data_IF_548495699272
#
_entry.id   IF_548495699272
#
_cell.length_a   1.000
_cell.length_b   1.000
_cell.length_c   1.000
_cell.angle_alpha   90.00
_cell.angle_beta   90.00
_cell.angle_gamma   90.00
#
_symmetry.space_group_name_H-M   'P 1'
#
loop_
_entity.id
_entity.type
_entity.pdbx_description
1 polymer ?
#
# COMPACT_ATOMS: atom_id res chain seq x y z
N UNK A 1 -21.50 -19.23 13.64
CA UNK A 1 -21.63 -18.35 13.66
C UNK A 1 -22.97 -18.21 13.14
N UNK A 2 -24.10 -17.34 13.53
CA UNK A 2 -25.21 -17.10 13.01
C UNK A 2 -25.72 -16.69 12.05
N UNK A 3 -26.20 -16.52 10.56
CA UNK A 3 -26.29 -15.94 9.51
C UNK A 3 -26.85 -14.25 9.78
N UNK A 4 -26.99 -13.84 11.00
CA UNK A 4 -27.17 -12.55 11.23
C UNK A 4 -26.35 -12.15 11.65
N UNK A 5 -25.17 -12.40 12.67
CA UNK A 5 -24.06 -12.34 13.34
C UNK A 5 -22.90 -11.78 11.66
N UNK A 6 -23.36 -12.91 11.20
CA UNK A 6 -22.46 -12.77 9.98
C UNK A 6 -22.81 -11.53 9.13
N UNK A 7 -23.76 -11.27 8.72
CA UNK A 7 -24.03 -9.63 7.89
C UNK A 7 -24.43 -8.96 8.37
N UNK A 8 -24.18 -8.62 10.34
CA UNK A 8 -23.96 -8.05 11.11
C UNK A 8 -22.41 -6.75 11.06
N UNK A 9 -21.22 -8.53 11.15
CA UNK A 9 -19.84 -8.23 11.36
C UNK A 9 -19.39 -7.52 9.83
N UNK A 10 -20.23 -8.38 8.88
CA UNK A 10 -19.82 -8.08 7.42
C UNK A 10 -19.62 -6.31 6.86
N UNK A 11 -21.00 -5.91 7.83
CA UNK A 11 -21.58 -4.75 7.01
C UNK A 11 -20.48 -3.71 8.13
N UNK A 12 -20.42 -4.07 9.19
CA UNK A 12 -19.29 -3.43 10.17
C UNK A 12 -18.10 -3.17 9.30
N UNK A 13 -17.88 -4.41 8.91
CA UNK A 13 -15.98 -4.39 8.18
C UNK A 13 -16.12 -3.90 6.68
N UNK A 14 -17.58 -3.85 6.78
CA UNK A 14 -17.57 -3.04 5.11
C UNK A 14 -17.54 -1.52 5.27
N UNK A 15 -18.37 -0.70 5.95
CA UNK A 15 -18.61 0.27 6.66
C UNK A 15 -17.23 1.05 7.14
N UNK A 16 -16.46 -0.04 7.72
CA UNK A 16 -15.06 0.50 8.08
C UNK A 16 -13.92 0.70 7.27
N UNK A 17 -13.71 -0.27 5.96
CA UNK A 17 -12.36 -0.13 5.39
C UNK A 17 -12.87 -0.51 3.67
N UNK A 18 -14.14 -0.92 3.63
CA UNK A 18 -14.82 -1.20 2.46
C UNK A 18 -14.46 -2.69 1.67
N UNK A 19 -13.91 -3.53 2.56
CA UNK A 19 -13.90 -4.77 2.18
C UNK A 19 -14.88 -5.50 2.06
N UNK A 20 -14.87 -5.94 0.39
CA UNK A 20 -16.65 -7.23 0.29
C UNK A 20 -15.98 -8.39 0.75
N UNK A 21 -16.71 -8.53 1.95
CA UNK A 21 -17.12 -10.26 2.72
C UNK A 21 -18.30 -10.45 1.80
N UNK A 22 -17.96 -11.40 0.63
CA UNK A 22 -19.31 -12.39 0.02
C UNK A 22 -20.02 -13.27 1.14
N UNK A 23 -21.00 -13.77 0.49
CA UNK A 23 -21.89 -14.22 1.69
C UNK A 23 -21.35 -15.90 1.82
N UNK A 24 -20.47 -16.12 0.38
CA UNK A 24 -20.21 -17.35 0.46
C UNK A 24 -18.85 -17.63 1.65
N UNK A 25 -18.65 -16.53 1.83
CA UNK A 25 -17.28 -16.07 3.10
C UNK A 25 -17.21 -16.33 4.51
N UNK A 26 -18.65 -16.83 4.67
CA UNK A 26 -19.11 -16.73 6.23
C UNK A 26 -18.34 -17.95 7.16
N UNK A 27 -18.09 -19.15 6.32
CA UNK A 27 -17.05 -19.91 7.64
C UNK A 27 -15.78 -19.30 7.17
N UNK A 28 -15.19 -19.04 6.02
CA UNK A 28 -13.99 -17.73 6.17
C UNK A 28 -13.81 -17.18 7.45
N UNK A 29 -14.83 -16.28 7.32
CA UNK A 29 -14.63 -15.41 8.58
C UNK A 29 -14.99 -15.33 9.75
N UNK A 30 -16.10 -16.57 9.68
CA UNK A 30 -15.92 -17.40 11.47
C UNK A 30 -14.60 -17.78 11.65
N UNK A 31 -13.49 -18.69 10.96
CA UNK A 31 -12.50 -19.27 11.42
C UNK A 31 -11.89 -18.16 11.69
N UNK A 32 -11.44 -16.97 10.71
CA UNK A 32 -10.26 -15.75 10.93
C UNK A 32 -11.11 -14.94 12.13
N UNK A 33 -12.08 -14.72 12.61
CA UNK A 33 -12.09 -13.85 13.79
C UNK A 33 -12.22 -14.83 14.97
N UNK A 34 -12.40 -16.10 15.08
CA UNK A 34 -12.74 -16.80 16.36
C UNK A 34 -11.64 -16.73 17.19
N UNK A 35 -10.13 -16.44 16.13
CA UNK A 35 -9.37 -16.10 17.44
C UNK A 35 -9.18 -14.97 18.58
N UNK A 36 -9.88 -13.74 17.50
CA UNK A 36 -10.33 -12.44 18.22
C UNK A 36 -11.23 -12.92 19.45
N UNK A 37 -11.68 -13.55 19.57
CA UNK A 37 -13.11 -14.06 20.08
C UNK A 37 -12.60 -13.80 21.51
N UNK A 38 -11.46 -15.41 21.31
CA UNK A 38 -10.72 -16.02 22.28
C UNK A 38 -9.85 -15.24 22.96
N UNK A 39 -9.15 -14.33 22.31
CA UNK A 39 -8.10 -13.35 23.15
C UNK A 39 -9.03 -12.15 23.84
N UNK A 40 -10.46 -12.11 23.40
CA UNK A 40 -11.17 -10.93 24.57
C UNK A 40 -12.33 -11.86 25.35
N UNK A 41 -12.00 -13.16 25.65
CA UNK A 41 -12.43 -14.17 26.62
C UNK A 41 -14.01 -13.83 26.00
N UNK A 42 -14.47 -12.98 25.07
CA UNK A 42 -15.71 -13.28 24.52
C UNK A 42 -16.57 -14.76 24.19
N UNK A 43 -18.12 -14.70 24.54
CA UNK A 43 -18.57 -16.06 24.42
C UNK A 43 -19.34 -16.42 23.43
N UNK A 44 -19.68 -15.26 22.28
CA UNK A 44 -20.13 -15.50 21.11
C UNK A 44 -20.33 -14.22 19.78
N UNK A 45 -20.00 -13.99 18.77
CA UNK A 45 -19.82 -13.52 17.68
C UNK A 45 -20.99 -12.41 17.93
N UNK A 46 -22.32 -12.68 18.68
CA UNK A 46 -22.92 -11.44 18.96
C UNK A 46 -22.49 -10.49 20.08
N UNK A 47 -21.69 -10.73 20.42
CA UNK A 47 -21.00 -10.43 22.06
C UNK A 47 -19.81 -9.58 21.35
N UNK A 48 -18.82 -10.55 20.29
CA UNK A 48 -18.10 -9.64 19.53
C UNK A 48 -18.66 -8.35 18.70
N UNK A 49 -19.65 -8.42 18.17
CA UNK A 49 -20.29 -7.43 17.09
C UNK A 49 -20.53 -6.19 18.37
N UNK A 50 -20.87 -6.63 19.69
CA UNK A 50 -21.14 -5.20 20.55
C UNK A 50 -20.00 -5.21 20.82
N UNK A 51 -19.30 -5.55 21.32
CA UNK A 51 -17.94 -5.18 21.39
C UNK A 51 -17.08 -3.93 20.62
N UNK A 52 -17.44 -4.30 19.26
CA UNK A 52 -16.69 -3.39 18.02
C UNK A 52 -18.00 -2.77 17.65
N UNK A 53 -18.99 -2.32 18.25
CA UNK A 53 -19.86 -0.86 18.36
C UNK A 53 -19.62 -0.17 19.10
N UNK A 54 -19.61 -0.65 20.67
CA UNK A 54 -19.38 0.29 21.50
C UNK A 54 -18.42 0.27 22.70
N UNK A 55 -17.66 -0.87 22.49
CA UNK A 55 -16.45 -0.84 23.53
C UNK A 55 -15.13 0.57 23.44
N UNK A 56 -14.56 1.16 24.30
CA UNK A 56 -13.78 1.81 24.29
C UNK A 56 -12.85 1.81 23.12
N UNK A 57 -12.13 0.19 23.59
CA UNK A 57 -11.18 -0.31 22.33
C UNK A 57 -11.39 -0.18 21.17
N UNK A 58 -13.11 -0.14 20.70
CA UNK A 58 -13.75 -0.76 19.56
C UNK A 58 -12.74 -0.27 18.02
N UNK A 59 -12.09 0.56 18.31
CA UNK A 59 -11.42 0.83 16.67
C UNK A 59 -10.69 0.13 16.30
N UNK A 60 -9.57 0.11 17.68
CA UNK A 60 -8.17 -0.97 17.35
C UNK A 60 -8.66 -2.50 17.12
N UNK A 61 -9.82 -3.03 17.76
CA UNK A 61 -10.17 -3.86 17.49
C UNK A 61 -10.76 -4.17 16.53
N UNK A 62 -11.46 -3.16 16.00
CA UNK A 62 -12.22 -3.59 14.50
C UNK A 62 -10.94 -3.43 13.14
N UNK A 63 -9.76 -2.54 13.54
CA UNK A 63 -8.61 -2.58 12.68
C UNK A 63 -8.18 -4.34 12.75
N UNK A 64 -7.41 -5.00 13.83
CA UNK A 64 -7.62 -6.24 14.05
C UNK A 64 -8.54 -6.94 13.47
N UNK A 65 -9.48 -6.79 13.69
CA UNK A 65 -10.50 -8.02 12.65
C UNK A 65 -10.17 -7.80 11.29
N UNK A 66 -10.03 -6.68 10.76
CA UNK A 66 -9.99 -6.13 9.35
C UNK A 66 -8.43 -7.40 8.92
N UNK A 67 -8.09 -6.69 9.85
CA UNK A 67 -6.36 -7.41 9.69
C UNK A 67 -6.31 -9.32 9.60
N UNK A 68 -6.74 -9.80 10.50
CA UNK A 68 -7.23 -10.87 10.58
C UNK A 68 -8.21 -11.40 8.92
N UNK A 69 -9.13 -10.39 8.36
CA UNK A 69 -9.50 -11.06 7.25
C UNK A 69 -8.84 -10.73 6.16
N UNK A 70 -8.28 -9.92 6.05
CA UNK A 70 -6.94 -9.43 4.74
C UNK A 70 -6.03 -10.65 4.67
N UNK A 71 -5.90 -10.75 2.96
CA UNK A 71 -4.28 -11.84 3.18
C UNK A 71 -3.18 -11.15 2.79
N UNK A 72 -2.51 -10.76 4.14
CA UNK A 72 -1.27 -10.03 3.71
C UNK A 72 -0.27 -11.15 2.95
N UNK A 73 -0.73 -11.36 2.03
CA UNK A 73 1.11 -12.24 0.99
C UNK A 73 1.23 -10.43 0.38
N UNK A 74 2.83 -10.55 1.22
CA UNK A 74 3.82 -9.70 0.29
C UNK A 74 5.44 -10.69 0.40
N UNK A 75 6.12 -10.16 -0.63
CA UNK A 75 7.41 -10.32 -0.58
C UNK A 75 8.39 -9.13 -1.79
N UNK A 76 9.68 -9.44 -1.77
CA UNK A 76 10.51 -8.50 -1.88
C UNK A 76 10.44 -8.41 -3.39
N UNK A 77 10.67 -7.77 -4.22
CA UNK A 77 10.67 -7.54 -6.16
C UNK A 77 9.71 -8.53 -6.45
N UNK A 78 8.16 -8.30 -5.65
CA UNK A 78 7.19 -8.69 -6.74
C UNK A 78 6.26 -8.18 -8.06
N UNK A 79 5.72 -8.78 -9.10
CA UNK A 79 5.78 -8.24 -10.13
C UNK A 79 6.99 -7.51 -11.16
N UNK A 80 7.86 -8.10 -11.49
CA UNK A 80 9.17 -7.98 -11.96
C UNK A 80 9.06 -7.21 -13.21
N UNK A 81 7.87 -7.17 -13.84
CA UNK A 81 7.94 -6.36 -15.04
C UNK A 81 7.64 -4.71 -15.11
N UNK A 82 6.59 -4.65 -13.84
CA UNK A 82 6.23 -3.35 -13.67
C UNK A 82 7.68 -2.52 -12.78
N UNK A 83 8.24 -3.30 -11.79
CA UNK A 83 9.56 -3.02 -11.44
C UNK A 83 10.42 -2.31 -12.38
N UNK A 84 10.45 -3.43 -13.81
CA UNK A 84 11.56 -2.90 -14.94
C UNK A 84 11.01 -1.76 -15.20
N UNK A 85 9.74 -1.49 -15.55
CA UNK A 85 9.45 0.03 -16.29
C UNK A 85 9.72 1.02 -15.08
N UNK A 86 9.89 1.07 -13.89
CA UNK A 86 9.99 1.70 -12.92
C UNK A 86 11.53 1.96 -12.96
N UNK A 87 12.25 1.29 -12.81
CA UNK A 87 13.80 1.78 -12.75
C UNK A 87 14.09 2.41 -14.37
N UNK A 88 14.09 1.20 -15.26
CA UNK A 88 14.32 2.07 -16.47
C UNK A 88 14.08 3.11 -17.31
N UNK A 89 12.13 3.37 -17.31
CA UNK A 89 11.33 4.34 -17.81
C UNK A 89 11.41 5.48 -16.55
N UNK A 90 10.66 4.93 -15.51
CA UNK A 90 10.11 6.21 -14.80
C UNK A 90 10.92 7.01 -14.12
N UNK A 91 11.68 6.19 -13.24
CA UNK A 91 13.26 6.82 -12.84
C UNK A 91 13.77 7.67 -13.70
N UNK A 92 14.08 7.19 -14.59
CA UNK A 92 14.66 8.93 -15.49
C UNK A 92 14.05 9.63 -15.97
N UNK A 93 12.41 9.67 -16.19
CA UNK A 93 11.84 10.75 -16.47
C UNK A 93 11.81 11.39 -15.06
N UNK A 94 11.41 10.71 -13.84
CA UNK A 94 11.33 11.79 -12.62
C UNK A 94 12.81 12.45 -12.29
N UNK A 95 13.72 12.04 -12.63
CA UNK A 95 14.64 12.74 -12.50
C UNK A 95 14.97 13.64 -13.37
N UNK A 96 14.68 13.89 -14.74
CA UNK A 96 14.33 14.94 -15.61
C UNK A 96 13.53 16.52 -15.03
N UNK A 97 12.28 15.54 -14.56
CA UNK A 97 11.58 16.48 -14.35
C UNK A 97 11.45 17.04 -13.12
N UNK A 98 12.23 16.61 -12.09
CA UNK A 98 12.49 16.80 -10.69
C UNK A 98 13.99 17.77 -10.63
N UNK A 99 14.41 17.72 -12.18
CA UNK A 99 16.13 18.33 -11.35
C UNK A 99 16.55 19.50 -11.08
N UNK A 100 15.02 20.26 -10.73
CA UNK A 100 15.04 21.68 -10.41
C UNK A 100 14.39 21.43 -8.84
N UNK A 101 14.23 20.86 -8.87
CA UNK A 101 13.91 20.53 -6.71
C UNK A 101 14.58 19.61 -6.63
N UNK A 102 15.25 18.68 -6.95
CA UNK A 102 15.70 17.64 -6.24
C UNK A 102 15.01 16.76 -5.48
N UNK A 103 13.39 16.86 -5.75
CA UNK A 103 13.20 15.84 -4.91
C UNK A 103 12.30 14.91 -5.08
N UNK A 104 12.05 14.07 -4.70
CA UNK A 104 11.65 12.73 -4.92
C UNK A 104 10.64 11.87 -4.36
N UNK A 105 9.52 11.92 -3.91
CA UNK A 105 8.40 10.94 -3.13
C UNK A 105 7.72 10.19 -3.84
N UNK A 106 7.72 9.26 -3.08
CA UNK A 106 6.81 7.71 -3.20
C UNK A 106 5.35 7.39 -1.98
N UNK A 107 4.60 6.85 -2.28
CA UNK A 107 4.00 6.54 -1.49
C UNK A 107 3.38 4.68 -1.66
N UNK A 108 4.02 4.02 -1.13
CA UNK A 108 3.40 2.84 -1.00
C UNK A 108 2.02 2.17 -0.22
N UNK A 109 0.59 2.61 -0.52
CA UNK A 109 -0.52 2.54 -0.23
C UNK A 109 -0.78 0.80 0.09
N UNK A 110 -0.89 0.45 1.84
CA UNK A 110 -1.21 -0.98 1.96
C UNK A 110 0.21 -1.75 1.82
N UNK A 111 1.22 -1.37 2.34
CA UNK A 111 2.47 -2.29 2.45
C UNK A 111 3.22 -2.65 2.63
N UNK A 112 1.70 -3.60 3.60
CA UNK A 112 1.75 -4.97 4.11
C UNK A 112 3.02 -4.61 5.24
N UNK A 113 3.78 -5.85 5.40
CA UNK A 113 5.28 -5.71 6.33
C UNK A 113 6.14 -4.98 5.41
N UNK A 114 6.33 -4.15 4.54
CA UNK A 114 7.08 -3.04 3.99
C UNK A 114 8.07 -3.49 2.84
N UNK A 115 7.77 -4.66 2.57
CA UNK A 115 8.74 -5.04 1.54
C UNK A 115 8.39 -4.63 -0.03
N UNK A 116 7.39 -3.69 -0.61
CA UNK A 116 7.07 -3.55 -1.78
C UNK A 116 7.77 -1.70 -1.34
N UNK A 117 7.74 -1.07 -0.35
CA UNK A 117 8.21 0.60 0.17
C UNK A 117 9.70 0.41 0.42
N UNK A 118 10.46 -1.14 0.74
CA UNK A 118 11.53 -1.03 1.07
C UNK A 118 12.28 -1.77 -0.19
N UNK A 119 11.42 -2.23 -1.66
CA UNK A 119 12.19 -2.76 -2.94
C UNK A 119 12.53 -1.41 -3.82
N UNK A 120 11.33 -0.42 -3.58
CA UNK A 120 10.89 0.97 -4.30
C UNK A 120 12.68 1.38 -3.39
N UNK A 121 13.09 2.11 -2.28
CA UNK A 121 14.21 2.45 -2.11
C UNK A 121 15.31 1.59 -2.70
N UNK A 122 15.29 0.20 -2.78
CA UNK A 122 16.73 -0.33 -3.35
C UNK A 122 16.63 0.06 -4.55
N UNK A 123 15.93 -0.29 -5.56
CA UNK A 123 15.42 0.37 -6.59
C UNK A 123 16.14 1.83 -7.17
N UNK A 124 15.75 2.75 -6.39
CA UNK A 124 15.83 4.14 -6.36
C UNK A 124 17.78 4.22 -5.88
N UNK A 125 18.08 3.49 -4.73
CA UNK A 125 19.49 3.47 -4.77
C UNK A 125 20.55 2.58 -5.76
N UNK A 126 20.48 1.59 -6.23
CA UNK A 126 20.40 0.87 -6.83
C UNK A 126 20.93 2.11 -8.69
N UNK A 127 20.18 2.74 -9.10
CA UNK A 127 20.05 3.45 -9.84
C UNK A 127 20.90 4.64 -10.11
N UNK A 128 21.56 4.89 -8.63
CA UNK A 128 22.38 5.98 -8.60
C UNK A 128 22.06 7.68 -9.18
N UNK A 129 20.91 7.39 -9.65
CA UNK A 129 20.53 9.03 -9.85
C UNK A 129 20.16 9.86 -9.15
N UNK A 130 19.99 9.35 -7.55
CA UNK A 130 19.28 10.42 -7.02
C UNK A 130 19.89 10.85 -5.45
N UNK A 131 21.58 10.49 -5.79
CA UNK A 131 22.29 10.93 -4.63
C UNK A 131 22.32 12.79 -4.67
N UNK A 132 22.06 13.01 -3.20
CA UNK A 132 22.20 14.07 -2.66
C UNK A 132 20.90 14.67 -3.44
N UNK A 133 19.97 14.31 -3.74
CA UNK A 133 18.48 14.31 -3.62
C UNK A 133 17.73 14.09 -2.31
N UNK A 134 16.63 15.10 -2.12
CA UNK A 134 15.67 14.77 -1.08
C UNK A 134 14.70 13.78 -1.46
N UNK A 135 14.98 12.11 -0.62
CA UNK A 135 14.04 11.07 -1.47
C UNK A 135 13.23 11.22 -0.02
N UNK A 136 12.16 10.08 -0.13
CA UNK A 136 11.22 9.38 0.54
C UNK A 136 10.08 8.43 0.31
N UNK A 137 10.25 7.58 0.76
CA UNK A 137 9.48 6.50 0.62
C UNK A 137 8.12 5.82 1.79
N UNK A 138 6.95 6.55 1.11
CA UNK A 138 5.81 6.89 2.41
C UNK A 138 5.52 5.27 1.97
N UNK A 139 5.34 4.24 3.21
CA UNK A 139 4.31 3.09 3.31
C UNK A 139 3.59 3.05 4.57
N UNK A 140 2.02 3.13 3.90
CA UNK A 140 0.90 3.22 4.74
C UNK A 140 0.41 2.31 4.67
N UNK A 141 -0.03 1.73 5.87
CA UNK A 141 -1.31 0.53 6.26
C UNK A 141 -2.21 0.36 6.87
N UNK A 142 -3.56 0.28 6.79
CA UNK A 142 -4.34 -0.05 7.68
C UNK A 142 -3.93 -1.06 9.29
N UNK A 143 -3.45 -2.02 8.60
CA UNK A 143 -2.89 -2.31 10.36
C UNK A 143 -1.28 -2.23 10.86
N UNK A 144 -2.07 -2.52 12.61
CA UNK A 144 -0.93 -1.77 13.15
C UNK A 144 0.77 -2.68 12.74
N UNK A 145 0.29 -4.20 13.15
CA UNK A 145 0.82 -5.49 13.43
C UNK A 145 1.71 -5.17 12.29
N UNK A 146 1.83 -5.03 11.05
CA UNK A 146 2.09 -5.53 9.72
C UNK A 146 3.55 -3.93 9.42
N UNK A 147 2.98 -3.10 10.01
CA UNK A 147 3.78 -1.58 9.97
C UNK A 147 4.69 -1.90 11.02
N UNK A 148 4.58 -2.54 12.16
CA UNK A 148 6.01 -3.00 13.17
C UNK A 148 6.83 -3.82 12.70
N UNK A 149 6.28 -4.62 11.92
CA UNK A 149 7.08 -5.67 11.27
C UNK A 149 8.14 -5.03 10.03
N UNK A 150 7.35 -4.30 9.55
CA UNK A 150 7.53 -3.42 8.61
C UNK A 150 9.43 -2.44 8.81
N UNK A 151 8.78 -1.58 10.26
CA UNK A 151 9.72 -0.73 11.23
C UNK A 151 10.77 -1.82 11.44
N UNK A 152 10.48 -2.91 12.01
CA UNK A 152 11.80 -3.58 12.11
C UNK A 152 12.36 -3.78 11.10
N UNK A 153 11.67 -4.22 10.00
CA UNK A 153 12.80 -4.40 8.47
C UNK A 153 13.87 -5.71 8.63
N UNK A 154 12.87 -6.92 9.33
CA UNK A 154 13.45 -8.13 9.47
C UNK A 154 13.07 -9.21 8.72
N UNK A 155 13.46 -10.02 8.08
CA UNK A 155 12.74 -10.68 6.96
C UNK A 155 13.51 -12.10 6.93
N UNK A 156 12.42 -13.14 6.66
CA UNK A 156 12.51 -14.81 6.99
C UNK A 156 12.62 -14.97 5.09
N UNK A 157 13.01 -16.28 4.81
CA UNK A 157 12.88 -17.07 3.50
C UNK A 157 11.76 -16.85 2.80
N UNK A 158 10.55 -17.05 3.01
CA UNK A 158 9.26 -16.54 2.41
C UNK A 158 9.15 -15.03 1.79
N UNK A 159 9.91 -14.06 2.36
CA UNK A 159 9.59 -12.49 1.92
C UNK A 159 10.77 -12.49 1.03
N UNK A 160 11.95 -13.34 0.97
CA UNK A 160 13.26 -13.41 -0.10
C UNK A 160 13.30 -14.16 -1.14
N UNK A 161 11.94 -14.79 -1.54
CA UNK A 161 12.11 -15.83 -2.51
C UNK A 161 11.95 -15.91 -3.96
N UNK A 162 12.07 -14.23 -3.82
CA UNK A 162 11.88 -13.44 -5.67
C UNK A 162 13.23 -12.09 -5.63
N UNK A 163 13.94 -12.13 -4.72
CA UNK A 163 15.16 -11.04 -4.17
C UNK A 163 16.43 -11.78 -5.60
N UNK A 164 16.92 -11.15 -6.12
CA UNK A 164 18.50 -11.34 -7.22
C UNK A 164 19.29 -11.49 -5.96
N UNK A 165 20.01 -12.27 -5.96
CA UNK A 165 21.18 -12.47 -5.05
C UNK A 165 22.16 -11.55 -4.83
N UNK A 166 22.17 -10.74 -6.05
CA UNK A 166 22.97 -9.60 -6.06
C UNK A 166 22.90 -8.53 -5.28
N UNK A 167 21.36 -8.17 -4.83
CA UNK A 167 20.56 -6.95 -4.68
C UNK A 167 20.17 -7.43 -2.88
N UNK A 168 19.95 -8.45 -2.77
CA UNK A 168 20.17 -9.00 -1.38
C UNK A 168 21.64 -9.31 -0.70
N UNK A 169 22.63 -9.27 -1.71
CA UNK A 169 23.91 -9.30 -0.81
C UNK A 169 24.41 -7.71 -0.75
N UNK A 170 23.66 -6.88 -1.80
CA UNK A 170 24.04 -5.47 -1.60
C UNK A 170 23.69 -4.80 0.01
N UNK A 171 21.72 -5.10 0.02
CA UNK A 171 20.95 -4.58 0.37
C UNK A 171 20.59 -4.65 1.75
N UNK A 172 21.06 -6.24 2.25
CA UNK A 172 20.80 -6.60 3.27
C UNK A 172 21.85 -6.96 4.22
N UNK A 173 22.14 -7.11 5.57
CA UNK A 173 22.30 -7.86 6.74
C UNK A 173 21.90 -8.89 7.44
N UNK A 174 22.97 -9.98 8.00
CA UNK A 174 22.64 -11.12 8.84
C UNK A 174 21.49 -10.28 10.09
N UNK A 175 20.86 -11.25 10.60
CA UNK A 175 20.12 -10.39 11.90
C UNK A 175 20.93 -11.76 12.76
N UNK A 176 21.81 -11.14 14.09
CA UNK A 176 22.53 -11.66 15.02
C UNK A 176 22.02 -12.67 15.48
N UNK A 177 21.72 -13.83 15.57
CA UNK A 177 20.91 -15.34 16.65
C UNK A 177 19.51 -14.77 15.82
N UNK A 178 19.22 -14.41 14.76
CA UNK A 178 18.01 -14.08 14.04
C UNK A 178 17.48 -15.59 13.16
N UNK A 179 18.21 -16.28 13.73
CA UNK A 179 17.72 -18.17 12.69
C UNK A 179 17.69 -17.75 11.12
N UNK A 180 18.41 -17.28 10.52
CA UNK A 180 18.43 -17.02 9.26
C UNK A 180 17.63 -16.13 8.21
N UNK A 181 17.23 -15.28 9.24
CA UNK A 181 16.53 -14.01 9.08
C UNK A 181 17.19 -12.37 8.48
N UNK A 182 17.03 -11.89 7.66
CA UNK A 182 17.87 -10.64 7.18
C UNK A 182 17.12 -9.43 7.47
N UNK A 183 17.90 -8.63 7.57
CA UNK A 183 17.63 -7.04 8.02
C UNK A 183 18.02 -5.90 6.66
N UNK A 184 17.24 -4.81 6.35
CA UNK A 184 16.95 -4.17 5.77
C UNK A 184 18.11 -3.37 6.09
N UNK A 185 19.97 -2.78 4.82
CA UNK A 185 20.59 -2.10 5.29
C UNK A 185 20.04 -0.77 5.91
N UNK A 186 20.42 0.03 6.83
CA UNK A 186 19.98 1.58 7.32
C UNK A 186 20.40 2.25 6.48
N UNK A 187 20.65 2.53 5.18
CA UNK A 187 21.10 3.60 4.63
C UNK A 187 19.74 3.50 3.42
N UNK A 188 18.83 2.07 3.38
CA UNK A 188 17.93 1.93 2.68
C UNK A 188 16.88 2.60 3.49
N UNK A 189 16.71 2.27 4.29
CA UNK A 189 16.03 2.24 5.75
C UNK A 189 15.28 4.43 6.17
N UNK A 190 16.85 4.65 6.15
CA UNK A 190 16.95 6.20 6.03
C UNK A 190 15.69 6.64 5.42
N UNK A 191 15.52 5.88 3.94
CA UNK A 191 14.98 6.44 2.74
C UNK A 191 13.09 6.37 2.85
N UNK A 192 12.97 5.25 3.86
CA UNK A 192 11.43 4.72 4.25
C UNK A 192 10.77 4.90 5.55
N UNK A 193 9.48 5.79 5.73
CA UNK A 193 8.75 6.17 6.73
C UNK A 193 7.61 5.34 6.41
N UNK A 194 7.02 5.08 7.34
CA UNK A 194 5.79 4.36 8.08
C UNK A 194 5.05 4.86 8.74
N UNK A 195 3.60 5.00 8.76
CA UNK A 195 2.19 5.58 8.98
C UNK A 195 1.21 4.91 9.20
N UNK A 196 0.48 4.74 10.18
CA UNK A 196 -0.98 3.73 10.22
C UNK A 196 -1.92 4.88 9.07
N UNK A 197 -2.90 4.14 8.08
CA UNK A 197 -3.38 4.88 7.25
C UNK A 197 -4.72 4.01 6.85
N UNK A 198 -5.82 4.44 7.38
CA UNK A 198 -7.30 3.55 6.38
C UNK A 198 -7.30 4.86 5.09
N UNK A 199 -7.63 4.37 4.04
CA UNK A 199 -7.89 4.65 2.73
C UNK A 199 -9.05 4.95 2.50
N UNK A 200 -9.99 4.58 3.11
CA UNK A 200 -11.35 5.34 3.18
C UNK A 200 -11.71 6.17 3.87
N UNK A 201 -10.69 6.66 5.38
CA UNK A 201 -11.39 7.58 6.73
C UNK A 201 -11.00 8.65 6.18
N UNK A 202 -11.76 9.41 6.29
CA UNK A 202 -12.12 10.85 5.59
C UNK A 202 -10.96 11.51 6.62
N UNK A 203 -9.66 12.43 4.96
CA UNK A 203 -8.66 12.79 5.76
C UNK A 203 -7.42 12.27 6.54
N UNK A 204 -7.45 10.70 6.21
CA UNK A 204 -6.41 10.03 7.04
C UNK A 204 -5.21 10.53 6.18
N UNK A 205 -5.29 10.62 5.04
CA UNK A 205 -4.22 10.72 3.57
C UNK A 205 -3.52 12.25 4.04
N UNK A 206 -4.43 13.01 4.67
CA UNK A 206 -3.51 14.56 5.00
C UNK A 206 -2.49 14.79 5.11
N UNK A 207 -1.99 14.07 6.29
CA UNK A 207 -1.11 13.46 6.55
C UNK A 207 0.34 13.09 5.13
N UNK A 208 0.12 12.63 4.51
CA UNK A 208 0.62 12.19 3.21
C UNK A 208 1.54 13.47 2.72
N UNK A 209 2.05 13.74 2.21
CA UNK A 209 2.68 14.89 1.42
C UNK A 209 2.04 14.71 0.04
N UNK A 210 2.16 15.38 -0.86
CA UNK A 210 1.95 15.00 -2.53
C UNK A 210 3.17 14.45 -2.71
N UNK A 211 3.13 13.21 -3.66
CA UNK A 211 3.81 12.61 -4.11
C UNK A 211 3.90 12.48 -5.64
N UNK A 212 5.32 11.86 -6.14
CA UNK A 212 5.47 12.04 -7.68
C UNK A 212 4.96 10.19 -7.97
N UNK A 213 4.52 9.42 -7.13
CA UNK A 213 4.36 8.50 -7.80
C UNK A 213 3.52 7.53 -6.23
N UNK A 214 2.31 7.09 -6.63
CA UNK A 214 1.82 6.26 -5.94
C UNK A 214 1.71 4.93 -6.38
N UNK A 215 2.06 3.59 -5.25
CA UNK A 215 1.98 2.05 -6.10
C UNK A 215 0.91 1.65 -4.49
N UNK A 216 -0.23 1.27 -5.44
CA UNK A 216 -1.39 0.54 -4.84
C UNK A 216 -1.80 -0.56 -5.14
N UNK A 217 -0.79 -1.98 -4.70
CA UNK A 217 -0.82 -3.18 -5.55
C UNK A 217 -1.55 -4.11 -4.66
N UNK A 218 -2.54 -5.23 -5.09
CA UNK A 218 -3.09 -6.10 -5.12
C UNK A 218 -4.31 -5.56 -3.20
N UNK A 219 -4.53 -4.60 -3.61
CA UNK A 219 -5.14 -3.56 -2.14
C UNK A 219 -6.49 -3.44 -2.79
N UNK A 220 -6.66 -2.57 -3.72
CA UNK A 220 -7.73 -2.27 -4.14
C UNK A 220 -9.59 -3.60 -4.78
N UNK A 221 -8.48 -5.12 -4.76
CA UNK A 221 -8.96 -5.94 -5.02
C UNK A 221 -9.99 -6.53 -4.32
N UNK A 222 -9.73 -5.80 -2.71
CA UNK A 222 -10.88 -6.53 -2.05
C UNK A 222 -11.53 -5.23 -1.74
N UNK A 223 -11.60 -4.00 -2.83
CA UNK A 223 -12.75 -3.37 -2.24
C UNK A 223 -13.58 -2.86 -3.31
N UNK A 224 -15.24 -2.53 -2.50
CA UNK A 224 -16.13 -2.43 -3.43
C UNK A 224 -15.88 -1.30 -4.40
N UNK A 225 -16.94 -1.30 -5.58
CA UNK A 225 -16.69 -0.46 -6.58
C UNK A 225 -16.40 1.11 -5.99
N UNK A 226 -17.37 1.51 -4.94
CA UNK A 226 -17.97 2.70 -4.52
C UNK A 226 -16.33 2.90 -3.61
N UNK A 227 -15.97 2.43 -2.63
CA UNK A 227 -14.29 2.48 -2.34
C UNK A 227 -13.40 2.83 -2.79
N UNK A 228 -13.31 1.79 -4.06
CA UNK A 228 -12.30 2.23 -5.13
C UNK A 228 -12.28 3.14 -5.87
N UNK A 229 -13.46 4.12 -6.34
CA UNK A 229 -13.96 5.69 -6.44
C UNK A 229 -13.10 6.36 -5.28
N UNK A 230 -13.66 5.98 -4.21
CA UNK A 230 -13.22 7.13 -3.14
C UNK A 230 -11.32 7.39 -2.93
N UNK A 231 -10.70 5.86 -2.83
CA UNK A 231 -9.70 5.90 -2.75
C UNK A 231 -8.77 6.22 -4.00
N UNK A 232 -9.60 6.21 -5.20
CA UNK A 232 -8.80 6.79 -6.43
C UNK A 232 -8.73 8.12 -6.50
N UNK A 233 -9.75 9.17 -5.55
CA UNK A 233 -9.82 10.21 -5.48
C UNK A 233 -8.54 10.83 -4.65
N UNK A 234 -8.25 9.60 -3.41
CA UNK A 234 -7.27 10.52 -2.26
C UNK A 234 -5.84 10.11 -3.29
N UNK A 235 -5.84 9.34 -3.96
CA UNK A 235 -4.74 9.09 -4.76
C UNK A 235 -4.50 10.39 -6.20
N UNK A 236 -5.37 10.52 -6.52
CA UNK A 236 -5.79 12.01 -7.75
C UNK A 236 -5.20 12.91 -7.03
N UNK A 237 -5.41 13.16 -5.28
CA UNK A 237 -4.80 14.51 -4.39
C UNK A 237 -3.96 14.64 -4.28
N UNK A 238 -3.07 13.27 -4.25
CA UNK A 238 -1.99 12.95 -3.38
C UNK A 238 -0.66 13.47 -4.40
N UNK A 239 -1.49 12.90 -5.54
CA UNK A 239 -0.43 12.96 -6.68
C UNK A 239 0.48 14.40 -7.38
N UNK A 240 1.45 14.67 -7.28
CA UNK A 240 1.58 15.78 -7.93
C UNK A 240 0.68 16.08 -9.61
N UNK A 241 0.46 16.59 -10.29
CA UNK A 241 0.38 17.00 -11.93
C UNK A 241 1.46 16.26 -12.48
N UNK A 242 0.93 15.08 -13.35
CA UNK A 242 2.04 14.37 -14.12
C UNK A 242 2.87 13.00 -13.54
N UNK A 243 2.62 13.29 -12.23
CA UNK A 243 2.71 12.10 -10.83
C UNK A 243 2.43 10.66 -11.55
N UNK A 244 2.37 9.70 -11.36
CA UNK A 244 1.84 8.11 -11.81
C UNK A 244 1.57 7.67 -10.86
N UNK A 245 0.51 6.57 -11.03
CA UNK A 245 0.15 5.89 -10.20
C UNK A 245 0.31 4.16 -10.87
N UNK A 246 0.36 3.25 -10.42
CA UNK A 246 1.01 1.64 -10.31
C UNK A 246 0.42 0.96 -9.87
N UNK A 247 -0.09 0.43 -10.49
CA UNK A 247 -2.01 -0.72 -9.61
C UNK A 247 -1.04 -2.68 -9.69
N UNK A 248 -1.17 -3.27 -9.05
CA UNK A 248 -1.62 -4.47 -9.67
C UNK A 248 -1.95 -5.04 -10.84
N UNK A 249 -1.23 -6.21 -11.02
CA UNK A 249 -1.97 -6.61 -12.76
C UNK A 249 -3.19 -6.81 -12.99
N UNK A 250 -4.12 -7.07 -11.77
CA UNK A 250 -5.17 -7.67 -11.77
C UNK A 250 -6.08 -6.86 -11.70
N UNK A 251 -5.76 -5.42 -11.39
CA UNK A 251 -6.60 -3.82 -10.74
C UNK A 251 -6.02 -2.74 -12.57
N UNK A 252 -7.12 -2.28 -12.84
CA UNK A 252 -7.43 -1.44 -14.11
C UNK A 252 -8.69 -0.52 -13.52
N UNK A 253 -8.36 0.87 -13.99
CA UNK A 253 -9.32 1.80 -13.54
C UNK A 253 -10.55 2.20 -15.01
N UNK A 254 -10.93 1.41 -15.46
CA UNK A 254 -11.94 0.92 -16.98
C UNK A 254 -13.06 0.97 -16.02
N UNK A 255 -13.74 1.75 -16.22
CA UNK A 255 -15.25 2.33 -15.86
C UNK A 255 -15.00 2.92 -14.33
N UNK A 256 -14.20 3.21 -13.86
CA UNK A 256 -13.66 3.63 -12.44
C UNK A 256 -13.69 4.87 -12.29
N UNK A 257 -12.83 5.98 -13.10
CA UNK A 257 -12.20 6.86 -12.65
C UNK A 257 -11.68 7.39 -14.64
N UNK A 258 -12.09 8.46 -14.77
CA UNK A 258 -11.75 8.96 -15.75
C UNK A 258 -10.80 10.46 -15.44
N UNK A 259 -9.90 9.83 -14.32
CA UNK A 259 -9.28 11.68 -13.96
C UNK A 259 -7.71 11.42 -13.98
N UNK A 260 -7.44 9.65 -14.88
CA UNK A 260 -6.07 9.41 -14.90
C UNK A 260 -5.82 9.47 -16.40
N UNK A 261 -4.33 9.41 -16.85
CA UNK A 261 -4.67 9.09 -18.29
C UNK A 261 -4.08 7.72 -18.48
N UNK A 262 -4.06 6.68 -19.13
CA UNK A 262 -3.16 5.72 -19.20
C UNK A 262 -2.12 5.89 -19.91
N UNK A 263 -0.57 5.67 -19.28
CA UNK A 263 0.75 5.63 -19.95
C UNK A 263 1.00 4.16 -20.35
N UNK A 264 1.47 4.06 -21.69
CA UNK A 264 2.27 2.90 -22.08
C UNK A 264 3.44 2.92 -22.10
N UNK A 265 4.22 1.98 -20.82
CA UNK A 265 5.66 2.25 -20.83
C UNK A 265 6.34 0.91 -22.02
N UNK A 266 6.97 0.49 -21.75
CA UNK A 266 7.60 -0.56 -22.58
C UNK A 266 7.18 -2.06 -22.03
N UNK A 267 6.66 -2.20 -21.04
CA UNK A 267 6.90 -3.32 -20.66
C UNK A 267 6.09 -3.70 -19.53
N UNK A 268 5.12 -2.01 -19.51
CA UNK A 268 4.17 -2.14 -18.64
C UNK A 268 2.86 -1.03 -18.90
N UNK A 269 1.64 -1.37 -17.98
CA UNK A 269 0.63 0.42 -18.19
C UNK A 269 0.41 1.06 -16.63
N UNK A 270 0.64 2.02 -16.56
CA UNK A 270 0.58 2.89 -15.16
C UNK A 270 -0.42 4.14 -15.76
N UNK A 271 -1.03 4.19 -14.78
CA UNK A 271 -1.94 5.64 -14.97
C UNK A 271 -1.14 7.41 -14.45
N UNK A 272 -1.41 7.91 -15.13
CA UNK A 272 -0.64 9.50 -14.89
C UNK A 272 -1.91 10.35 -14.26
N UNK A 273 -1.53 11.29 -13.18
CA UNK A 273 -2.53 12.55 -13.27
C UNK A 273 -2.06 13.42 -14.17
N UNK A 274 -3.47 13.77 -15.10
CA UNK A 274 -2.92 14.66 -15.82
C UNK A 274 -2.44 16.41 -15.29
N UNK A 275 -1.31 16.52 -16.09
CA UNK A 275 -0.75 18.00 -16.29
C UNK A 275 -1.96 18.88 -16.27
N UNK A 276 -2.36 20.21 -15.46
CA UNK A 276 -3.20 21.47 -16.14
C UNK A 276 -2.72 21.86 -16.90
N UNK A 277 -3.48 21.71 -17.69
CA UNK A 277 -3.62 22.38 -19.01
C UNK A 277 -3.20 24.09 -18.93
N UNK A 278 -1.96 24.24 -19.34
CA UNK A 278 -1.54 25.69 -19.83
C UNK A 278 -2.72 26.42 -20.45
N UNK A 279 -2.98 27.45 -19.84
CA UNK A 279 -4.45 28.25 -20.40
C UNK A 279 -3.51 28.71 -21.70
N UNK A 280 -4.61 28.64 -23.20
CA UNK A 280 -3.82 28.50 -24.30
C UNK A 280 -3.58 30.20 -23.92
N UNK A 281 -2.07 30.71 -24.17
CA UNK A 281 -1.93 31.54 -24.72
C UNK A 281 -2.15 32.83 -25.79
N UNK A 282 -3.61 33.18 -25.57
CA UNK A 282 -4.52 33.57 -26.66
C UNK A 282 -3.40 34.65 -27.46
N UNK A 283 -2.76 34.73 -28.70
CA UNK A 283 -2.45 35.31 -29.57
C UNK A 283 -3.72 36.26 -29.99
N UNK A 284 -3.44 36.97 -29.37
CA UNK A 284 -4.67 37.99 -30.74
C UNK A 284 -3.63 38.79 -31.73
N UNK A 285 -4.50 38.83 -33.12
CA UNK A 285 -3.70 39.31 -34.17
C UNK A 285 -3.75 40.98 -34.60
#
# INVERSE_FOLDING_TARGET
MSPEDFRLLRDLVHAHCGILVREDMQFVMERRLAPRLEALGLEDFRAYYRFLRYAPERRAELEAAVEALTTHETYFYREPQQLRALSDELLPQLQRKNARTRRLRFWSAGCSTGEEAYTVAMLLKASGRFEGWDVEVYGTDISRRVLEAARRAEYGPSSMRAIPPEVQQRFFVPVSGGAGRLRVREDVRAWVSFGQLNLLEPGAAQLVPQVDVVLCRNVMIYFDPAARRQVLRVFHDKLVPGGYLLLGHSENLLNLSADFELVHLRTDLVYRRPEPIAPATGGRP
#
